data_IF_531924155805
#
_entry.id   IF_531924155805
#
_cell.length_a   1.000
_cell.length_b   1.000
_cell.length_c   1.000
_cell.angle_alpha   90.00
_cell.angle_beta   90.00
_cell.angle_gamma   90.00
#
_symmetry.space_group_name_H-M   'P 1'
#
loop_
_entity.id
_entity.type
_entity.pdbx_description
1 polymer ?
#
# COMPACT_ATOMS: atom_id res chain seq x y z
N UNK A 1 -20.11 2.35 3.57
CA UNK A 1 -18.72 1.41 3.53
C UNK A 1 -18.14 1.12 2.13
N UNK A 2 -17.13 1.71 2.17
CA UNK A 2 -16.09 1.37 0.81
C UNK A 2 -16.71 -0.14 0.74
N UNK A 3 -17.57 -0.98 -0.10
CA UNK A 3 -16.99 -2.49 -0.31
C UNK A 3 -15.81 -2.44 -0.82
N UNK A 4 -15.45 -3.92 -0.56
CA UNK A 4 -14.07 -4.41 -0.96
C UNK A 4 -14.06 -5.33 -2.41
N UNK A 5 -14.34 -5.07 -3.32
CA UNK A 5 -14.05 -5.54 -4.49
C UNK A 5 -12.39 -5.56 -4.87
N UNK A 6 -12.17 -7.47 -5.16
CA UNK A 6 -11.01 -7.83 -5.72
C UNK A 6 -10.87 -6.78 -7.06
N UNK A 7 -10.02 -5.42 -7.18
CA UNK A 7 -10.33 -5.21 -8.49
C UNK A 7 -8.82 -5.45 -9.38
N UNK A 8 -9.23 -6.06 -10.13
CA UNK A 8 -8.14 -6.98 -11.69
C UNK A 8 -8.03 -5.47 -12.27
N UNK A 9 -6.41 -5.04 -12.27
CA UNK A 9 -6.34 -4.18 -13.15
C UNK A 9 -5.95 -4.72 -14.20
N UNK A 10 -6.47 -4.86 -15.74
CA UNK A 10 -5.90 -5.65 -16.75
C UNK A 10 -5.26 -5.03 -17.56
N UNK A 11 -4.02 -5.15 -18.25
CA UNK A 11 -3.33 -5.05 -18.97
C UNK A 11 -2.80 -5.57 -19.55
N UNK A 12 -2.98 -5.96 -21.54
CA UNK A 12 -2.81 -7.42 -22.19
C UNK A 12 -1.37 -7.82 -22.08
N UNK A 13 -0.53 -6.54 -22.03
CA UNK A 13 0.97 -6.52 -22.32
C UNK A 13 2.09 -7.02 -21.02
N UNK A 14 1.39 -6.61 -19.82
CA UNK A 14 2.11 -6.40 -18.28
C UNK A 14 1.16 -7.67 -17.24
N UNK A 15 1.93 -7.53 -16.53
CA UNK A 15 2.09 -9.00 -15.37
C UNK A 15 0.62 -7.39 -14.52
N UNK A 16 -0.80 -8.52 -14.01
CA UNK A 16 -2.05 -8.11 -13.65
C UNK A 16 -1.82 -7.31 -12.67
N UNK A 17 -2.00 -5.70 -12.18
CA UNK A 17 -2.06 -5.90 -10.49
C UNK A 17 -3.23 -5.91 -10.14
N UNK A 18 -3.48 -6.63 -8.41
CA UNK A 18 -4.58 -6.61 -8.01
C UNK A 18 -4.27 -5.73 -6.78
N UNK A 19 -5.40 -4.58 -7.08
CA UNK A 19 -5.71 -4.17 -5.86
C UNK A 19 -6.75 -4.84 -4.29
N UNK A 20 -6.43 -5.48 -3.50
CA UNK A 20 -6.70 -5.86 -2.68
C UNK A 20 -7.40 -4.66 -1.35
N UNK A 21 -8.59 -3.80 -1.05
CA UNK A 21 -9.02 -3.47 -0.01
C UNK A 21 -8.71 -4.41 1.21
N UNK A 22 -8.27 -4.37 2.39
CA UNK A 22 -8.34 -4.61 3.23
C UNK A 22 -9.66 -4.84 4.12
N UNK A 23 -10.71 -5.43 4.39
CA UNK A 23 -11.85 -5.19 5.05
C UNK A 23 -11.65 -5.90 6.38
N UNK A 24 -12.38 -4.74 7.33
CA UNK A 24 -12.36 -4.90 8.68
C UNK A 24 -12.64 -6.32 9.25
N UNK A 25 -12.76 -7.13 8.67
CA UNK A 25 -12.96 -8.74 9.24
C UNK A 25 -11.86 -9.37 9.21
N UNK A 26 -10.80 -9.07 8.99
CA UNK A 26 -9.18 -8.75 9.59
C UNK A 26 -8.70 -8.22 11.01
N UNK A 27 -9.82 -7.19 11.02
CA UNK A 27 -9.48 -6.17 12.11
C UNK A 27 -9.72 -6.55 13.23
N UNK A 28 -10.73 -7.40 13.50
CA UNK A 28 -10.97 -7.94 15.42
C UNK A 28 -10.38 -8.86 15.50
N UNK A 29 -9.06 -8.96 14.80
CA UNK A 29 -7.99 -9.99 15.67
C UNK A 29 -6.65 -8.96 15.35
N UNK A 30 -6.27 -8.14 14.72
CA UNK A 30 -5.82 -6.72 14.61
C UNK A 30 -5.94 -5.55 15.24
N UNK A 31 -6.69 -5.75 16.46
CA UNK A 31 -6.97 -4.63 17.33
C UNK A 31 -6.01 -4.23 18.22
N UNK A 32 -5.01 -4.53 18.20
CA UNK A 32 -3.61 -3.88 18.62
C UNK A 32 -2.54 -3.55 17.80
N UNK A 33 -2.36 -3.82 16.26
CA UNK A 33 -1.57 -2.91 16.02
C UNK A 33 -1.73 -1.92 15.15
N UNK A 34 -2.14 -0.52 16.19
CA UNK A 34 -1.66 0.44 15.35
C UNK A 34 -0.63 0.06 13.99
N UNK A 35 -1.03 0.14 12.29
CA UNK A 35 -0.34 -0.41 11.77
C UNK A 35 0.45 1.45 11.17
N UNK A 36 0.58 2.19 11.90
CA UNK A 36 1.90 3.73 11.74
C UNK A 36 2.35 3.43 10.68
N UNK A 37 2.60 4.13 9.64
CA UNK A 37 3.78 4.16 8.98
C UNK A 37 5.26 4.98 9.36
N UNK A 38 5.56 3.84 10.72
CA UNK A 38 6.34 4.67 11.32
C UNK A 38 7.62 4.09 10.47
N UNK A 39 8.80 5.25 10.45
CA UNK A 39 9.98 4.64 9.81
C UNK A 39 10.91 4.77 11.23
N UNK A 40 12.01 3.91 10.98
CA UNK A 40 12.79 3.08 11.83
C UNK A 40 13.78 4.83 11.77
N UNK A 41 13.38 5.03 13.40
CA UNK A 41 14.08 6.18 14.28
C UNK A 41 15.78 6.48 13.63
N UNK A 42 16.23 5.39 13.32
CA UNK A 42 17.60 4.94 12.59
C UNK A 42 18.17 5.67 11.41
N UNK A 43 16.31 5.89 10.42
CA UNK A 43 16.26 6.51 8.89
C UNK A 43 16.45 8.04 9.22
N UNK A 44 17.12 8.67 9.24
CA UNK A 44 17.15 10.13 8.75
C UNK A 44 16.25 10.68 7.70
N UNK A 45 16.10 9.78 6.64
CA UNK A 45 15.35 10.00 5.51
C UNK A 45 13.75 9.44 5.80
N UNK A 46 12.76 9.83 6.29
CA UNK A 46 11.59 10.32 6.76
C UNK A 46 10.55 9.66 5.05
N UNK A 47 11.60 9.10 3.82
CA UNK A 47 10.75 9.12 2.63
C UNK A 47 11.55 7.68 2.31
N UNK A 48 12.39 7.45 3.28
CA UNK A 48 12.87 5.80 2.77
C UNK A 48 12.13 4.58 2.90
N UNK A 49 11.28 4.22 1.70
CA UNK A 49 10.58 3.17 1.92
C UNK A 49 11.44 1.63 2.47
N UNK A 50 12.45 1.59 1.58
CA UNK A 50 13.24 0.66 2.73
C UNK A 50 13.14 0.20 3.76
N UNK A 51 12.72 1.11 4.70
CA UNK A 51 12.78 0.83 5.95
C UNK A 51 11.46 1.23 6.88
N UNK A 52 10.40 1.05 5.98
CA UNK A 52 8.89 1.17 6.39
C UNK A 52 8.53 -0.02 7.11
N UNK A 53 7.96 0.40 7.99
CA UNK A 53 7.19 -1.11 8.71
C UNK A 53 6.33 -1.31 8.25
N UNK A 54 5.34 -0.67 7.14
CA UNK A 54 4.44 -1.27 6.89
C UNK A 54 5.28 -2.09 4.99
N UNK A 55 6.23 -1.72 4.79
CA UNK A 55 6.67 -1.96 4.21
C UNK A 55 7.52 -3.35 4.55
N UNK A 56 8.07 -3.67 5.48
CA UNK A 56 8.19 -5.11 6.32
C UNK A 56 7.05 -5.52 6.58
N UNK A 57 5.43 -5.68 7.06
CA UNK A 57 4.42 -5.84 7.57
C UNK A 57 3.74 -6.21 6.29
N UNK A 58 4.05 -5.43 5.24
CA UNK A 58 3.23 -6.40 4.08
C UNK A 58 4.24 -7.39 3.31
N UNK A 59 5.04 -7.73 3.64
CA UNK A 59 5.90 -8.47 2.49
C UNK A 59 6.59 -9.56 3.72
N UNK A 60 6.79 -9.75 4.74
CA UNK A 60 6.69 -10.49 5.87
C UNK A 60 5.21 -10.91 6.41
N UNK A 61 4.76 -10.55 7.25
CA UNK A 61 3.59 -11.16 7.88
C UNK A 61 2.23 -11.20 6.68
N UNK A 62 1.99 -10.14 6.41
CA UNK A 62 0.79 -9.76 5.62
C UNK A 62 0.54 -10.83 4.46
N UNK A 63 1.69 -11.42 3.91
CA UNK A 63 1.68 -11.66 2.50
C UNK A 63 1.50 -13.63 2.85
N UNK A 64 2.02 -13.31 4.34
CA UNK A 64 1.73 -15.32 4.52
C UNK A 64 0.25 -15.19 5.38
N UNK A 65 -0.32 -14.49 6.20
CA UNK A 65 -1.51 -14.90 6.67
C UNK A 65 -2.61 -14.46 5.29
N UNK A 66 -2.60 -13.24 4.64
CA UNK A 66 -3.54 -13.28 3.70
C UNK A 66 -3.56 -13.99 2.02
N UNK A 67 -2.54 -14.96 2.04
CA UNK A 67 -2.29 -15.72 0.64
C UNK A 67 -1.87 -17.05 1.14
N UNK A 68 -1.92 -18.41 0.96
CA UNK A 68 -1.87 -19.60 0.88
C UNK A 68 -0.57 -19.12 -0.21
N UNK A 69 -0.07 -20.57 0.78
CA UNK A 69 1.70 -21.11 -0.05
C UNK A 69 1.33 -20.93 -1.90
N UNK A 70 0.16 -21.74 -2.23
CA UNK A 70 -0.43 -21.95 -3.83
C UNK A 70 -0.71 -20.40 -4.37
N UNK A 71 -1.11 -19.70 -3.38
CA UNK A 71 -1.33 -18.05 -4.05
C UNK A 71 -0.08 -17.38 -4.23
N UNK A 72 0.61 -17.78 -3.16
CA UNK A 72 1.64 -16.83 -3.34
C UNK A 72 2.61 -16.86 -4.46
N UNK A 73 2.39 -18.27 -4.74
CA UNK A 73 3.69 -18.67 -6.15
C UNK A 73 3.36 -18.01 -7.51
N UNK A 74 2.17 -17.45 -7.25
CA UNK A 74 1.16 -16.67 -8.48
C UNK A 74 1.97 -14.74 -8.21
N UNK A 75 2.25 -14.48 -6.96
CA UNK A 75 2.54 -12.87 -6.75
C UNK A 75 3.99 -13.10 -6.90
N UNK A 76 4.46 -11.88 -8.03
CA UNK A 76 5.46 -11.23 -8.74
C UNK A 76 6.11 -10.74 -7.94
N UNK A 77 7.60 -10.79 -7.72
CA UNK A 77 8.50 -9.39 -7.07
C UNK A 77 8.46 -8.57 -7.99
N UNK A 78 8.24 -7.61 -7.83
CA UNK A 78 8.21 -6.48 -8.64
C UNK A 78 9.41 -4.99 -8.02
N UNK A 79 10.07 -4.44 -9.24
CA UNK A 79 10.43 -2.90 -8.57
C UNK A 79 10.11 -1.96 -8.86
N UNK A 80 10.14 -1.92 -7.47
CA UNK A 80 9.69 0.12 -6.82
C UNK A 80 10.46 0.62 -7.46
N UNK A 81 10.29 1.51 -8.25
CA UNK A 81 11.97 2.39 -8.25
C UNK A 81 11.94 3.48 -7.08
N UNK A 82 13.23 3.63 -7.01
CA UNK A 82 13.15 4.85 -5.69
C UNK A 82 12.93 6.34 -6.79
N UNK A 83 13.24 7.09 -5.72
CA UNK A 83 12.13 8.56 -5.95
C UNK A 83 13.52 9.44 -6.03
N UNK A 84 15.07 9.20 -6.37
CA UNK A 84 16.39 9.42 -6.40
C UNK A 84 17.24 10.19 -5.04
N UNK A 85 15.98 9.52 -3.88
CA UNK A 85 16.46 9.97 -2.16
C UNK A 85 17.16 8.59 -1.73
N UNK A 86 16.20 7.51 -2.17
CA UNK A 86 16.31 6.19 -1.95
C UNK A 86 16.28 5.40 -2.96
N UNK A 87 17.29 3.74 -3.06
CA UNK A 87 17.24 2.55 -4.19
C UNK A 87 16.24 2.31 -4.16
N UNK A 88 16.07 1.87 -5.36
CA UNK A 88 14.63 0.72 -5.56
C UNK A 88 14.75 -0.23 -4.75
N UNK A 89 13.87 -0.40 -4.68
CA UNK A 89 13.69 -1.99 -3.64
C UNK A 89 12.98 -3.42 -4.61
N UNK A 90 12.56 -4.80 -4.11
CA UNK A 90 11.88 -5.04 -5.01
C UNK A 90 10.77 -6.20 -3.69
N UNK A 91 9.63 -5.39 -4.20
CA UNK A 91 8.70 -5.71 -3.35
C UNK A 91 7.32 -6.86 -3.75
N UNK A 92 6.62 -7.77 -3.25
CA UNK A 92 5.81 -8.10 -3.37
C UNK A 92 4.36 -7.78 -3.55
N UNK A 93 3.84 -7.11 -2.37
CA UNK A 93 3.25 -6.84 -1.84
C UNK A 93 3.67 -4.78 -1.57
N UNK A 94 2.66 -3.82 -2.23
CA UNK A 94 3.26 -2.22 -1.91
C UNK A 94 2.26 -1.65 -1.19
N UNK A 95 1.95 -0.31 -1.41
CA UNK A 95 1.12 0.61 -1.89
C UNK A 95 1.00 1.77 -3.04
N UNK A 96 0.36 2.18 -3.58
CA UNK A 96 0.20 2.84 -4.64
C UNK A 96 1.20 4.16 -4.69
N UNK A 97 2.01 4.65 -5.36
CA UNK A 97 2.46 6.00 -5.58
C UNK A 97 1.15 6.97 -5.78
N UNK A 98 1.22 8.18 -6.01
CA UNK A 98 0.91 9.11 -6.41
C UNK A 98 0.78 9.16 -8.35
N UNK A 99 1.72 8.92 -8.87
CA UNK A 99 2.07 8.75 -10.02
C UNK A 99 0.81 6.65 -10.86
N UNK A 100 1.57 5.98 -10.17
CA UNK A 100 0.39 4.90 -10.36
C UNK A 100 -1.33 5.42 -9.56
N UNK A 101 -1.73 5.60 -8.46
CA UNK A 101 -2.79 6.32 -8.39
C UNK A 101 -3.43 7.06 -9.70
N UNK A 102 -2.50 7.84 -9.98
CA UNK A 102 -3.17 8.67 -11.25
C UNK A 102 -3.39 7.85 -12.57
N UNK A 103 -2.16 6.94 -12.70
CA UNK A 103 -2.50 6.08 -14.01
C UNK A 103 -3.96 5.14 -13.97
N UNK A 104 -4.06 4.51 -12.56
CA UNK A 104 -5.30 3.81 -12.48
C UNK A 104 -6.36 4.38 -12.21
N UNK A 105 -6.61 5.39 -11.66
CA UNK A 105 -7.50 6.48 -11.06
C UNK A 105 -9.06 6.04 -11.95
N UNK A 106 -8.35 6.25 -13.73
CA UNK A 106 -9.49 6.73 -14.68
C UNK A 106 -10.34 5.52 -14.73
N UNK A 107 -9.56 4.59 -14.43
CA UNK A 107 -10.41 3.07 -15.26
C UNK A 107 -10.83 2.07 -13.84
N UNK A 108 -10.16 2.08 -12.72
CA UNK A 108 -10.23 0.89 -12.04
C UNK A 108 -10.39 0.98 -10.48
N UNK A 109 -9.55 2.41 -10.08
CA UNK A 109 -9.45 2.62 -8.73
C UNK A 109 -10.57 3.87 -8.29
N UNK A 110 -11.54 3.36 -7.03
CA UNK A 110 -12.18 3.88 -6.42
C UNK A 110 -11.52 4.82 -5.17
N UNK A 111 -10.93 5.60 -5.92
CA UNK A 111 -10.09 7.10 -5.54
C UNK A 111 -10.96 7.26 -4.03
N UNK A 112 -11.98 7.62 -3.82
CA UNK A 112 -12.74 8.04 -2.35
C UNK A 112 -13.60 6.92 -1.79
N UNK A 113 -12.90 7.15 -0.84
CA UNK A 113 -13.87 6.33 0.64
C UNK A 113 -13.76 6.87 1.79
N UNK A 114 -14.62 5.90 2.58
CA UNK A 114 -15.18 6.31 4.21
C UNK A 114 -14.20 6.77 5.33
N UNK A 115 -12.83 5.92 4.50
CA UNK A 115 -11.69 6.53 5.52
C UNK A 115 -10.34 6.75 4.37
N UNK A 116 -9.55 7.52 4.98
CA UNK A 116 -8.55 7.93 4.23
C UNK A 116 -7.14 6.73 4.10
N UNK A 117 -6.30 6.88 3.45
CA UNK A 117 -5.36 5.58 3.04
C UNK A 117 -4.25 6.02 1.91
N UNK A 118 -3.36 5.28 3.14
CA UNK A 118 -1.49 5.09 2.52
C UNK A 118 -1.46 5.26 1.10
N UNK A 119 -0.49 6.51 0.16
CA UNK A 119 0.39 6.15 -1.13
C UNK A 119 2.04 6.24 -0.45
N UNK A 120 2.42 5.18 -1.16
CA UNK A 120 3.75 5.70 -1.68
C UNK A 120 4.45 6.71 -2.38
N UNK A 121 4.78 7.83 -1.16
CA UNK A 121 5.37 9.49 -1.58
C UNK A 121 5.80 9.86 -0.15
N UNK A 122 5.95 11.09 -0.38
CA UNK A 122 6.83 11.91 0.53
C UNK A 122 6.45 12.11 1.68
N UNK A 123 6.99 11.60 2.41
CA UNK A 123 6.55 11.94 4.23
C UNK A 123 7.71 12.86 5.04
N UNK A 124 7.00 13.95 5.80
CA UNK A 124 8.17 13.92 7.01
C UNK A 124 7.88 13.31 7.87
N UNK A 125 8.70 14.02 9.39
CA UNK A 125 8.50 12.81 10.24
C UNK A 125 7.56 12.43 10.97
N UNK A 126 6.29 13.54 10.76
CA UNK A 126 4.95 12.80 11.18
C UNK A 126 3.90 13.06 10.45
N UNK A 127 4.24 12.98 9.06
CA UNK A 127 3.09 13.45 7.86
C UNK A 127 3.07 12.48 6.39
N UNK A 128 2.31 12.03 6.21
CA UNK A 128 2.97 10.89 4.96
C UNK A 128 1.37 11.67 4.09
N UNK A 129 2.26 10.65 2.53
CA UNK A 129 1.17 11.14 1.52
C UNK A 129 0.20 10.11 1.93
N UNK A 130 -1.46 10.47 1.63
CA UNK A 130 -2.25 9.84 1.51
C UNK A 130 -3.59 10.23 0.96
N UNK A 131 -4.55 9.13 0.69
CA UNK A 131 -6.23 9.82 -0.35
C UNK A 131 -6.93 10.14 1.11
N UNK A 132 -7.44 11.16 0.91
CA UNK A 132 -8.60 11.74 1.73
C UNK A 132 -10.01 11.02 1.65
N UNK A 133 -10.60 11.83 2.77
CA UNK A 133 -12.15 10.80 1.93
C UNK A 133 -12.99 10.93 0.90
N UNK A 134 -12.42 12.13 0.31
CA UNK A 134 -12.75 13.08 -0.81
C UNK A 134 -12.23 12.52 -2.18
N UNK A 135 -10.98 11.88 -2.22
CA UNK A 135 -10.21 12.00 -3.11
C UNK A 135 -8.96 12.57 -3.34
N UNK A 136 -8.75 13.50 -2.79
CA UNK A 136 -7.97 14.36 -2.90
C UNK A 136 -6.20 13.86 -2.21
N UNK A 137 -5.40 14.38 -2.28
CA UNK A 137 -4.09 13.49 -2.11
C UNK A 137 -3.58 15.02 -1.56
N UNK A 138 -3.34 14.56 0.50
CA UNK A 138 -2.73 15.62 1.43
C UNK A 138 -1.55 14.67 2.31
N UNK A 139 -0.62 15.56 2.47
CA UNK A 139 0.13 15.04 3.87
C UNK A 139 -0.77 14.61 5.04
N UNK A 140 -1.27 13.73 5.88
CA UNK A 140 -1.76 13.25 6.94
C UNK A 140 -1.00 12.63 8.29
N UNK A 141 -0.80 13.17 8.98
CA UNK A 141 -0.45 12.56 10.36
C UNK A 141 -0.68 10.99 10.44
N UNK A 142 1.01 10.54 10.39
CA UNK A 142 1.50 8.72 10.74
C UNK A 142 0.50 8.34 12.24
N UNK A 143 0.38 8.87 13.20
CA UNK A 143 -0.38 8.53 14.45
C UNK A 143 -1.73 8.56 13.59
N UNK A 144 -2.42 8.54 12.48
CA UNK A 144 -3.73 8.79 12.13
C UNK A 144 -4.36 7.42 12.30
N UNK A 145 -5.46 6.86 13.49
CA UNK A 145 -6.01 5.53 13.45
C UNK A 145 -6.55 5.34 12.31
N UNK A 146 -7.54 6.41 11.90
CA UNK A 146 -8.33 6.05 10.71
C UNK A 146 -8.00 5.51 9.38
N UNK A 147 -6.58 5.60 9.14
CA UNK A 147 -5.61 5.52 7.63
C UNK A 147 -5.75 4.14 7.42
N UNK A 148 -6.68 3.40 6.27
CA UNK A 148 -6.60 2.16 6.00
C UNK A 148 -5.04 1.87 5.11
N UNK A 149 -4.93 0.95 4.43
CA UNK A 149 -4.16 0.46 3.80
C UNK A 149 -4.61 -0.49 2.35
N UNK A 150 -4.18 0.15 1.44
CA UNK A 150 -4.38 -0.40 -0.05
C UNK A 150 -3.74 -0.84 -0.60
N UNK A 151 -3.33 -2.47 -0.27
CA UNK A 151 -2.33 -3.14 -1.06
C UNK A 151 -2.35 -3.44 -2.71
N UNK A 152 -1.21 -3.45 -3.40
CA UNK A 152 -1.41 -3.45 -4.64
C UNK A 152 -0.07 -5.02 -4.48
N UNK A 153 -0.31 -5.50 -5.70
CA UNK A 153 0.63 -6.95 -6.13
C UNK A 153 0.20 -7.10 -7.35
N UNK A 154 1.69 -7.87 -8.62
CA UNK A 154 1.26 -8.25 -9.21
C UNK A 154 1.03 -9.68 -9.25
N UNK A 155 0.39 -10.40 -10.09
CA UNK A 155 0.37 -11.67 -10.33
C UNK A 155 0.53 -12.37 -11.80
N UNK A 156 1.21 -13.30 -12.01
CA UNK A 156 1.12 -14.04 -12.94
C UNK A 156 -0.09 -15.17 -13.25
N UNK A 157 -0.68 -14.78 -14.25
CA UNK A 157 -1.64 -15.70 -14.42
C UNK A 157 -1.31 -16.50 -15.77
#
# INVERSE_FOLDING_TARGET
PCFISRLFLYDVLTPIIIIVGIIYFLASLFKWRSIFRYIDERCTDHNDWRHSDLREWLNSEFINEAFSEGEQKYILSSRIPGNGWFNATNDRIFVLSLNELQKYADNSIDVKCDSPWWLRGPCSESNCTAVNRDGTVSLIPTDDDFCGVRVALWVRM
#
